data_IF_803954652049
#
_entry.id   IF_803954652049
#
_cell.length_a   1.000
_cell.length_b   1.000
_cell.length_c   1.000
_cell.angle_alpha   90.00
_cell.angle_beta   90.00
_cell.angle_gamma   90.00
#
_symmetry.space_group_name_H-M   'P 1'
#
loop_
_entity.id
_entity.type
_entity.pdbx_description
1 polymer ?
#
# COMPACT_ATOMS: atom_id res chain seq x y z
N UNK A 1 -32.75 1.58 -1.39
CA UNK A 1 -31.11 1.42 -1.32
C UNK A 1 -30.01 2.11 -2.48
N UNK A 2 -29.58 3.62 -1.44
CA UNK A 2 -28.74 4.30 -2.01
C UNK A 2 -27.77 4.12 -2.96
N UNK A 3 -27.67 4.09 -4.11
CA UNK A 3 -26.25 3.36 -4.41
C UNK A 3 -25.54 4.67 -4.81
N UNK A 4 -24.82 4.61 -3.34
CA UNK A 4 -23.68 5.84 -3.34
C UNK A 4 -22.75 5.54 -4.11
N UNK A 5 -22.49 5.87 -5.32
CA UNK A 5 -21.30 6.33 -6.21
C UNK A 5 -20.30 6.58 -5.65
N UNK A 6 -19.88 5.62 -5.28
CA UNK A 6 -17.95 6.32 -4.97
C UNK A 6 -17.49 6.22 -6.08
N UNK A 7 -16.95 7.35 -6.31
CA UNK A 7 -15.45 7.23 -7.17
C UNK A 7 -14.52 8.18 -6.33
N UNK A 8 -13.39 7.52 -7.07
CA UNK A 8 -11.62 7.79 -6.32
C UNK A 8 -11.79 8.79 -7.50
N UNK A 9 -11.68 9.78 -7.28
CA UNK A 9 -11.19 11.24 -8.07
C UNK A 9 -9.42 10.94 -8.36
N UNK A 10 -8.50 11.17 -7.45
CA UNK A 10 -6.95 11.29 -7.09
C UNK A 10 -6.48 10.33 -6.60
N UNK A 11 -5.89 9.41 -6.62
CA UNK A 11 -4.83 8.82 -5.37
C UNK A 11 -3.24 9.75 -5.40
N UNK A 12 -2.73 10.31 -4.45
CA UNK A 12 -2.26 11.48 -4.87
C UNK A 12 -0.80 10.81 -4.49
N UNK A 13 0.26 10.82 -4.94
CA UNK A 13 1.48 10.13 -4.81
C UNK A 13 2.79 10.73 -5.14
N UNK A 14 2.23 12.01 -5.23
CA UNK A 14 3.19 13.25 -5.20
C UNK A 14 4.61 13.27 -4.48
N UNK A 15 4.32 12.99 -3.39
CA UNK A 15 5.13 13.10 -2.27
C UNK A 15 5.81 11.85 -1.78
N UNK A 16 5.49 10.82 -3.03
CA UNK A 16 6.32 9.08 -2.79
C UNK A 16 7.34 9.08 -3.43
N UNK A 17 8.53 8.69 -2.75
CA UNK A 17 9.89 8.97 -3.54
C UNK A 17 10.00 7.25 -4.42
N UNK A 18 10.38 7.61 -5.19
CA UNK A 18 10.96 5.80 -6.31
C UNK A 18 10.83 4.61 -5.13
N UNK A 19 11.56 4.41 -4.16
CA UNK A 19 12.08 3.26 -3.23
C UNK A 19 10.37 3.38 -2.84
N UNK A 20 9.28 4.47 -2.20
CA UNK A 20 8.52 4.20 -1.30
C UNK A 20 7.16 4.21 -2.34
N UNK A 21 7.06 4.21 -3.30
CA UNK A 21 6.44 3.80 -4.69
C UNK A 21 6.58 2.47 -5.19
N UNK A 22 7.99 1.89 -4.88
CA UNK A 22 8.55 0.47 -5.70
C UNK A 22 7.26 -0.37 -4.31
N UNK A 23 8.00 0.04 -2.77
CA UNK A 23 7.09 -0.97 -1.75
C UNK A 23 5.75 -0.33 -2.21
N UNK A 24 5.04 0.25 -2.04
CA UNK A 24 3.74 0.58 -2.39
C UNK A 24 2.79 -0.50 -3.20
N UNK A 25 3.67 -0.55 -4.25
CA UNK A 25 3.04 -1.46 -5.49
C UNK A 25 3.29 -3.03 -5.40
N UNK A 26 4.50 -3.40 -4.41
CA UNK A 26 4.85 -4.40 -3.99
C UNK A 26 4.33 -4.73 -2.75
N UNK A 27 3.48 -4.62 -1.91
CA UNK A 27 2.55 -4.32 -1.33
C UNK A 27 1.17 -5.06 -1.57
N UNK A 28 0.88 -4.04 -2.83
CA UNK A 28 -0.39 -4.33 -2.89
C UNK A 28 -0.56 -5.56 -3.71
N UNK A 29 0.44 -6.29 -4.71
CA UNK A 29 0.85 -7.15 -5.89
C UNK A 29 0.81 -8.92 -4.63
N UNK A 30 2.03 -8.43 -3.72
CA UNK A 30 1.38 -9.30 -2.48
C UNK A 30 0.27 -9.49 -1.93
N UNK A 31 -0.79 -8.47 -1.34
CA UNK A 31 -1.70 -8.76 -1.19
C UNK A 31 -3.18 -8.97 -2.17
N UNK A 32 -2.94 -8.98 -3.02
CA UNK A 32 -3.77 -9.54 -4.36
C UNK A 32 -3.48 -10.50 -4.81
N UNK A 33 -2.32 -10.92 -4.32
CA UNK A 33 -1.59 -12.27 -4.59
C UNK A 33 -2.39 -13.52 -3.67
N UNK A 34 -1.96 -13.14 -2.43
CA UNK A 34 -2.37 -14.40 -1.16
C UNK A 34 -3.89 -13.64 -0.67
N UNK A 35 -4.50 -12.76 -2.13
CA UNK A 35 -5.99 -12.15 -1.01
C UNK A 35 -6.58 -11.95 -0.06
N UNK A 36 -5.11 -11.04 0.64
CA UNK A 36 -5.19 -10.43 2.08
C UNK A 36 -5.46 -9.60 2.04
N UNK A 37 -5.71 -8.47 2.86
CA UNK A 37 -5.22 -7.27 3.99
C UNK A 37 -3.96 -6.96 4.29
N UNK A 38 -3.54 -8.05 4.95
CA UNK A 38 -2.22 -8.17 5.98
C UNK A 38 -1.37 -8.43 4.70
N UNK A 39 0.38 -7.63 4.52
CA UNK A 39 1.57 -8.46 4.54
C UNK A 39 2.63 -8.12 5.11
N UNK A 40 3.74 -9.67 5.38
CA UNK A 40 4.91 -9.32 6.20
C UNK A 40 5.93 -9.29 4.81
N UNK A 41 6.91 -8.83 5.16
CA UNK A 41 8.14 -8.93 4.15
C UNK A 41 9.13 -9.04 5.38
N UNK A 42 10.48 -9.92 4.88
CA UNK A 42 11.53 -10.15 5.26
C UNK A 42 12.01 -8.95 5.04
N UNK A 43 13.72 -8.28 5.90
CA UNK A 43 14.05 -7.26 4.93
C UNK A 43 15.11 -7.57 3.92
N UNK A 44 15.04 -9.17 3.89
CA UNK A 44 15.85 -9.72 3.15
C UNK A 44 15.15 -9.86 1.91
N UNK A 45 13.92 -9.45 1.69
CA UNK A 45 13.21 -9.78 0.68
C UNK A 45 12.80 -8.54 0.06
N UNK A 46 13.62 -7.18 0.33
CA UNK A 46 13.57 -5.89 0.54
C UNK A 46 14.44 -5.19 0.08
N UNK A 47 15.64 -5.40 0.25
CA UNK A 47 17.25 -5.09 -0.64
C UNK A 47 17.23 -4.76 -1.72
N UNK A 48 16.78 -5.40 -2.73
CA UNK A 48 16.10 -4.19 -3.90
C UNK A 48 15.66 -2.70 -3.90
N UNK A 49 15.31 -2.34 -2.90
CA UNK A 49 15.28 -0.68 -2.58
C UNK A 49 16.29 0.13 -2.56
N UNK A 50 17.45 -1.21 -1.66
CA UNK A 50 18.86 -0.61 -1.55
C UNK A 50 19.83 -0.68 -3.05
N UNK A 51 19.31 -1.62 -4.00
CA UNK A 51 20.07 -1.81 -5.10
C UNK A 51 20.14 -0.76 -6.14
N UNK A 52 19.38 0.02 -5.75
CA UNK A 52 18.99 1.25 -7.07
C UNK A 52 19.46 2.55 -6.27
N UNK A 53 19.60 2.74 -5.03
CA UNK A 53 20.35 4.14 -4.30
C UNK A 53 21.67 4.21 -4.84
N UNK A 54 22.29 5.35 -5.28
CA UNK A 54 23.58 5.96 -6.08
C UNK A 54 24.32 5.74 -4.46
N UNK A 55 23.67 6.04 -3.58
CA UNK A 55 24.91 6.00 -2.33
C UNK A 55 24.73 4.58 -1.15
N UNK A 56 24.95 4.04 -1.74
CA UNK A 56 25.17 2.76 -0.91
C UNK A 56 24.30 2.76 -0.02
N UNK A 57 22.97 3.11 0.69
CA UNK A 57 22.58 2.88 1.35
C UNK A 57 21.64 1.62 2.19
N UNK A 58 22.50 1.43 3.34
CA UNK A 58 21.90 -0.25 3.87
C UNK A 58 19.91 -0.22 4.25
N UNK A 59 19.83 -0.97 3.80
CA UNK A 59 18.15 -1.58 3.90
C UNK A 59 17.69 -1.19 5.15
N UNK A 60 18.72 -1.25 6.24
CA UNK A 60 17.76 -0.67 7.69
C UNK A 60 17.98 0.53 7.76
N UNK A 61 19.04 1.63 6.98
CA UNK A 61 18.59 2.88 7.37
C UNK A 61 17.94 3.32 6.37
N UNK A 62 17.12 2.68 5.24
CA UNK A 62 15.83 3.35 4.37
C UNK A 62 14.76 2.89 4.65
N UNK A 63 14.41 1.53 5.49
CA UNK A 63 12.98 0.73 5.98
C UNK A 63 12.42 1.91 6.57
N UNK A 64 12.66 2.17 7.95
CA UNK A 64 12.18 3.40 8.61
C UNK A 64 11.57 4.75 8.07
N UNK A 65 12.41 5.53 7.04
CA UNK A 65 12.05 6.56 6.49
C UNK A 65 10.89 6.11 5.14
N UNK A 66 10.86 5.16 4.46
CA UNK A 66 9.95 4.43 3.56
C UNK A 66 8.83 4.13 4.56
N UNK A 67 8.79 3.46 5.17
CA UNK A 67 7.35 3.18 6.42
C UNK A 67 6.50 4.54 6.53
N UNK A 68 7.99 5.47 7.11
CA UNK A 68 7.26 6.73 7.66
C UNK A 68 6.06 7.64 6.28
N UNK A 69 6.88 7.51 4.90
CA UNK A 69 5.93 8.34 4.20
C UNK A 69 4.96 7.28 3.67
N UNK A 70 5.38 5.73 3.62
CA UNK A 70 4.13 4.98 3.04
C UNK A 70 2.95 5.08 4.03
N UNK A 71 2.55 5.17 5.14
CA UNK A 71 1.97 5.40 6.21
C UNK A 71 1.31 6.43 6.30
N UNK A 72 1.65 7.87 5.73
CA UNK A 72 1.11 9.10 5.15
C UNK A 72 0.55 9.05 4.56
N UNK A 73 -0.01 7.81 3.28
CA UNK A 73 -0.16 7.72 2.03
C UNK A 73 -1.32 7.65 2.32
N UNK A 74 -2.59 8.39 1.79
CA UNK A 74 -4.12 8.49 1.67
C UNK A 74 -4.97 8.90 0.54
N UNK A 75 -5.84 8.32 0.42
CA UNK A 75 -6.96 8.53 -0.82
C UNK A 75 -7.65 9.79 -0.52
N UNK A 76 -8.13 10.71 -1.39
CA UNK A 76 -8.99 12.12 -1.41
C UNK A 76 -10.29 11.30 -1.89
N UNK A 77 -11.25 11.05 -1.88
CA UNK A 77 -12.44 11.24 -2.91
C UNK A 77 -14.05 12.07 -2.35
N UNK A 78 -14.27 11.86 -3.35
CA UNK A 78 -15.83 12.67 -3.21
C UNK A 78 -16.83 11.86 -3.30
N UNK A 79 -17.75 12.26 -2.03
CA UNK A 79 -18.63 11.53 -1.65
C UNK A 79 -19.91 12.66 -2.40
N UNK A 80 -20.09 13.53 -3.22
CA UNK A 80 -21.03 14.53 -3.60
C UNK A 80 -21.13 15.45 -2.84
N UNK A 81 -20.86 15.38 -0.95
CA UNK A 81 -21.24 16.26 0.07
C UNK A 81 -20.28 16.64 0.40
N UNK A 82 -18.56 16.64 -0.55
CA UNK A 82 -17.72 17.14 0.26
C UNK A 82 -16.71 15.66 -0.35
N UNK A 83 -15.54 16.21 0.09
CA UNK A 83 -14.35 15.73 -0.06
C UNK A 83 -14.16 14.72 1.67
N UNK A 84 -13.78 13.02 1.58
CA UNK A 84 -13.11 12.62 2.16
C UNK A 84 -11.62 11.78 2.15
N UNK A 85 -10.74 12.23 3.00
CA UNK A 85 -9.42 11.69 3.07
C UNK A 85 -9.20 10.53 3.99
N UNK A 86 -8.72 8.96 3.85
CA UNK A 86 -8.81 7.93 4.21
C UNK A 86 -7.05 7.26 3.91
N UNK A 87 -6.81 7.47 5.45
CA UNK A 87 -5.46 6.70 5.19
C UNK A 87 -5.00 5.48 4.22
N UNK A 88 -4.43 4.95 3.91
CA UNK A 88 -4.15 3.50 2.72
C UNK A 88 -3.80 3.00 3.75
N UNK A 89 -2.85 2.92 4.61
CA UNK A 89 -2.96 1.96 5.26
C UNK A 89 -3.00 2.12 6.86
N UNK A 90 -3.51 0.88 7.44
CA UNK A 90 -3.97 1.52 8.93
C UNK A 90 -2.64 1.29 10.09
N UNK A 91 -1.88 0.26 9.14
CA UNK A 91 -0.10 -0.36 9.88
C UNK A 91 0.48 0.38 8.98
N UNK A 92 1.82 0.81 9.05
CA UNK A 92 2.95 0.36 8.68
C UNK A 92 4.32 0.40 8.96
N UNK A 93 5.09 -0.91 9.48
CA UNK A 93 5.78 -1.10 10.71
C UNK A 93 6.93 -1.82 10.96
N UNK A 94 8.32 -2.10 10.99
CA UNK A 94 9.47 -2.57 11.27
C UNK A 94 9.19 -3.29 12.56
N UNK A 95 9.72 -4.56 12.73
CA UNK A 95 10.24 -5.25 13.71
C UNK A 95 11.26 -5.01 13.41
N UNK A 96 12.45 -4.58 14.43
CA UNK A 96 13.69 -4.70 14.08
C UNK A 96 14.45 -6.22 14.75
N UNK A 97 14.04 -6.64 16.13
CA UNK A 97 14.64 -7.98 15.98
C UNK A 97 14.49 -9.12 15.42
N UNK A 98 13.21 -8.67 14.04
CA UNK A 98 12.81 -9.48 14.02
C UNK A 98 12.81 -9.68 12.34
N UNK A 99 13.41 -8.26 11.95
CA UNK A 99 14.04 -7.85 10.66
C UNK A 99 12.62 -7.98 9.81
N UNK A 100 11.49 -7.60 9.98
CA UNK A 100 10.28 -8.16 9.39
C UNK A 100 9.65 -6.45 9.32
N UNK A 101 9.44 -6.03 7.75
CA UNK A 101 8.14 -4.65 7.81
C UNK A 101 6.73 -5.90 7.90
N UNK A 102 5.68 -5.10 8.85
CA UNK A 102 4.54 -5.18 9.00
C UNK A 102 3.25 -3.83 8.25
N UNK A 103 2.55 -4.45 6.74
CA UNK A 103 1.53 -3.23 6.57
C UNK A 103 0.41 -3.94 6.47
N UNK A 104 -0.25 -3.08 6.76
CA UNK A 104 -2.41 -3.24 7.01
C UNK A 104 -2.65 -2.46 6.30
N UNK A 105 -3.64 -2.87 4.92
CA UNK A 105 -4.66 -2.05 4.21
C UNK A 105 -5.44 -1.49 4.50
N UNK A 106 -6.35 -0.43 5.05
CA UNK A 106 -7.38 0.09 5.10
C UNK A 106 -8.55 -1.02 4.97
N UNK A 107 -9.09 -1.20 5.48
CA UNK A 107 -10.93 -2.32 5.12
C UNK A 107 -11.71 -0.99 4.28
N UNK A 108 -11.52 -0.13 4.26
CA UNK A 108 -12.02 1.06 3.29
C UNK A 108 -11.33 0.40 1.74
N UNK A 109 -10.33 0.08 1.82
CA UNK A 109 -9.76 -0.73 0.77
C UNK A 109 -9.44 -1.56 0.16
N UNK A 110 -9.85 -2.72 1.04
CA UNK A 110 -10.25 -4.32 0.90
C UNK A 110 -10.55 -4.94 -0.17
N UNK A 111 -11.34 -3.74 -1.31
CA UNK A 111 -12.48 -4.21 -2.34
C UNK A 111 -10.68 -3.77 -3.85
N UNK A 112 -9.49 -3.58 -3.05
CA UNK A 112 -8.23 -3.67 -4.04
C UNK A 112 -7.84 -5.04 -4.29
N UNK A 113 -8.20 -5.57 -3.03
CA UNK A 113 -7.46 -7.01 -3.02
C UNK A 113 -8.31 -8.23 -2.72
N UNK A 114 -9.85 -7.85 -3.13
CA UNK A 114 -10.35 -8.71 -2.64
C UNK A 114 -11.28 -8.87 -4.29
N UNK A 115 -10.21 -9.40 -5.47
CA UNK A 115 -11.42 -10.19 -6.64
C UNK A 115 -12.55 -10.97 -6.34
N UNK A 116 -13.69 -10.48 -6.45
CA UNK A 116 -14.79 -11.29 -6.11
C UNK A 116 -14.87 -12.52 -7.72
N UNK A 117 -14.53 -13.63 -7.34
CA UNK A 117 -14.54 -14.52 -8.68
C UNK A 117 -15.84 -14.55 -9.28
N UNK A 118 -16.98 -14.05 -8.38
CA UNK A 118 -18.31 -14.04 -9.75
C UNK A 118 -17.99 -13.35 -10.85
N UNK A 119 -17.66 -11.73 -10.43
CA UNK A 119 -18.07 -11.36 -11.28
C UNK A 119 -17.11 -11.24 -12.91
N UNK A 120 -16.08 -12.03 -12.86
CA UNK A 120 -15.00 -12.49 -13.71
C UNK A 120 -15.66 -13.18 -14.67
N UNK A 121 -16.74 -13.84 -14.24
CA UNK A 121 -17.58 -14.93 -15.29
C UNK A 121 -18.28 -13.94 -16.20
N UNK A 122 -18.67 -12.54 -15.85
CA UNK A 122 -19.53 -12.08 -17.04
C UNK A 122 -18.73 -11.04 -18.20
N UNK A 123 -17.09 -11.40 -18.37
CA UNK A 123 -16.26 -10.38 -19.15
C UNK A 123 -15.52 -11.48 -20.13
N UNK A 124 -15.85 -12.73 -19.87
CA UNK A 124 -15.23 -13.67 -20.61
C UNK A 124 -16.24 -14.12 -21.91
#
# INVERSE_FOLDING_TARGET
MTNNKFSIESVNFSHLSKNELSLFFAVLTRMHHLRTTSVVFNFDELTWLADDDENDVSIDALIPDILTNLGRTSITYDLGDGEARHDFFTRATAVDDQRIVSIQLNPDFEFLVQVDATKWKQQS
#
